data_IF_104698042290
#
_entry.id   IF_104698042290
#
_cell.length_a   1.000
_cell.length_b   1.000
_cell.length_c   1.000
_cell.angle_alpha   90.00
_cell.angle_beta   90.00
_cell.angle_gamma   90.00
#
_symmetry.space_group_name_H-M   'P 1'
#
loop_
_entity.id
_entity.type
_entity.pdbx_description
1 polymer ?
#
# COMPACT_ATOMS: atom_id res chain seq x y z
N UNK A 1 5.56 55.13 15.00
CA UNK A 1 6.29 54.08 15.09
C UNK A 1 5.41 52.98 14.13
N UNK A 2 5.62 52.57 13.56
CA UNK A 2 4.68 51.23 12.72
C UNK A 2 5.49 49.83 13.00
N UNK A 3 4.36 49.43 14.12
CA UNK A 3 4.86 47.92 14.47
C UNK A 3 4.84 47.12 13.51
N UNK A 4 5.98 46.17 13.13
CA UNK A 4 5.79 45.06 12.25
C UNK A 4 5.27 43.72 13.17
N UNK A 5 4.06 43.42 12.70
CA UNK A 5 3.25 42.05 13.40
C UNK A 5 4.26 41.12 12.42
N UNK A 6 4.97 40.35 13.35
CA UNK A 6 5.34 38.89 12.92
C UNK A 6 4.47 37.61 12.61
N UNK A 7 3.70 37.46 11.42
CA UNK A 7 2.91 36.44 11.20
C UNK A 7 3.78 34.82 11.96
N UNK A 8 3.89 34.60 12.66
CA UNK A 8 4.41 33.23 12.91
C UNK A 8 3.47 32.12 12.75
N UNK A 9 3.86 31.66 11.32
CA UNK A 9 2.96 30.94 10.44
C UNK A 9 3.41 29.91 11.09
N UNK A 10 2.39 28.99 11.84
CA UNK A 10 2.83 27.58 12.44
C UNK A 10 3.30 26.48 11.46
N UNK A 11 4.22 25.98 11.15
CA UNK A 11 4.25 24.81 10.05
C UNK A 11 4.03 23.89 10.96
N UNK A 12 2.70 23.60 10.22
CA UNK A 12 2.25 22.44 10.74
C UNK A 12 3.09 21.48 9.23
N UNK A 13 3.97 20.28 10.58
CA UNK A 13 4.39 19.16 9.64
C UNK A 13 3.14 18.54 8.88
N UNK A 14 2.92 18.12 8.04
CA UNK A 14 2.16 17.65 7.42
C UNK A 14 3.25 16.36 7.23
N UNK A 15 2.25 14.84 8.00
CA UNK A 15 2.93 13.36 7.64
C UNK A 15 2.35 13.12 6.79
N UNK A 16 2.58 13.33 5.84
CA UNK A 16 2.42 12.67 3.81
C UNK A 16 3.42 11.93 3.35
N UNK A 17 3.10 11.03 3.16
CA UNK A 17 3.99 10.34 1.77
C UNK A 17 4.02 11.23 0.70
N UNK A 18 5.41 11.06 -0.34
CA UNK A 18 5.20 11.60 -1.82
C UNK A 18 5.33 10.69 -2.39
N UNK A 19 5.27 10.49 -3.58
CA UNK A 19 5.05 9.35 -4.58
C UNK A 19 5.36 10.25 -5.90
N UNK A 20 6.32 10.05 -7.05
CA UNK A 20 6.89 10.52 -7.77
C UNK A 20 6.57 9.36 -9.03
N UNK A 21 6.66 9.91 -10.28
CA UNK A 21 6.52 9.02 -11.21
C UNK A 21 7.45 9.47 -12.78
N UNK A 22 8.11 8.96 -13.06
CA UNK A 22 9.17 9.65 -13.83
C UNK A 22 9.28 8.85 -15.46
N UNK A 23 9.27 9.00 -16.42
CA UNK A 23 9.40 8.25 -17.41
C UNK A 23 10.94 8.82 -18.03
N UNK A 24 11.76 8.26 -18.53
CA UNK A 24 13.13 8.18 -19.17
C UNK A 24 13.03 7.87 -20.25
N UNK A 25 14.34 9.31 -20.93
CA UNK A 25 14.58 8.69 -22.33
C UNK A 25 14.49 7.62 -23.03
N UNK A 26 14.66 6.63 -22.92
CA UNK A 26 15.22 5.12 -23.62
C UNK A 26 13.63 4.58 -22.93
N UNK A 27 12.54 5.61 -22.36
CA UNK A 27 10.70 5.00 -22.11
C UNK A 27 11.04 3.71 -20.91
N UNK A 28 11.52 3.99 -19.97
CA UNK A 28 11.90 3.26 -18.77
C UNK A 28 10.70 3.99 -17.98
N UNK A 29 10.33 3.59 -16.84
CA UNK A 29 8.99 4.05 -15.93
C UNK A 29 9.92 3.78 -14.73
N UNK A 30 10.25 4.97 -14.06
CA UNK A 30 10.69 5.06 -12.51
C UNK A 30 9.39 5.10 -11.37
N UNK A 31 9.25 4.55 -10.66
CA UNK A 31 8.50 5.15 -9.34
C UNK A 31 9.68 5.39 -8.45
N UNK A 32 9.03 6.54 -7.35
CA UNK A 32 9.78 6.32 -6.16
C UNK A 32 8.69 7.33 -5.35
N UNK A 33 9.73 7.34 -4.10
CA UNK A 33 8.54 7.63 -2.82
C UNK A 33 9.81 7.63 -2.02
N UNK A 34 8.99 8.91 -0.73
CA UNK A 34 9.50 9.21 0.40
C UNK A 34 8.20 8.33 1.02
N UNK A 35 8.86 7.50 2.28
CA UNK A 35 8.02 7.05 3.61
C UNK A 35 8.02 8.32 5.14
N UNK A 36 7.18 8.70 5.25
CA UNK A 36 7.43 9.70 6.30
C UNK A 36 6.10 9.34 7.33
N UNK A 37 7.05 9.15 8.37
CA UNK A 37 6.55 8.10 9.56
C UNK A 37 7.17 8.99 10.93
N UNK A 38 6.31 9.56 11.84
CA UNK A 38 6.68 10.43 12.87
C UNK A 38 5.62 9.47 13.84
N UNK A 39 5.65 8.46 14.21
CA UNK A 39 5.07 7.58 15.27
C UNK A 39 5.96 6.48 16.20
N UNK A 40 7.10 6.36 15.16
CA UNK A 40 8.36 5.39 15.90
C UNK A 40 9.08 5.20 14.71
N UNK A 41 9.81 3.87 15.56
CA UNK A 41 11.10 2.85 14.14
C UNK A 41 9.69 2.20 13.24
N UNK A 42 10.33 2.34 11.87
CA UNK A 42 9.42 1.48 10.48
C UNK A 42 9.74 0.26 10.89
N UNK A 43 10.42 -0.35 11.46
CA UNK A 43 11.39 -1.81 11.42
C UNK A 43 12.04 -1.92 9.91
N UNK A 44 11.91 -0.89 9.14
CA UNK A 44 12.04 -1.33 7.36
C UNK A 44 13.24 -2.83 7.02
N UNK A 45 12.46 -3.46 6.25
CA UNK A 45 13.09 -4.64 5.94
C UNK A 45 13.12 -5.14 4.13
N UNK A 46 13.75 -5.11 3.40
CA UNK A 46 13.82 -5.96 1.97
C UNK A 46 13.26 -7.21 2.40
N UNK A 47 11.99 -7.69 1.17
CA UNK A 47 11.11 -8.82 1.43
C UNK A 47 11.41 -9.47 -0.07
N UNK A 48 11.99 -10.76 -0.17
CA UNK A 48 11.34 -11.03 -1.72
C UNK A 48 10.59 -12.32 -1.42
N UNK A 49 9.61 -12.29 -2.02
CA UNK A 49 8.72 -13.12 -2.46
C UNK A 49 8.50 -14.68 -3.19
N UNK A 50 8.78 -15.46 -3.64
CA UNK A 50 9.06 -15.96 -4.43
C UNK A 50 7.34 -17.00 -5.05
N UNK A 51 7.62 -17.41 -6.05
CA UNK A 51 6.14 -18.03 -7.09
C UNK A 51 6.07 -18.84 -6.05
N UNK A 52 4.61 -19.21 -5.76
CA UNK A 52 4.19 -20.42 -4.83
C UNK A 52 4.29 -20.60 -3.67
N UNK A 53 5.04 -19.53 -2.80
CA UNK A 53 4.66 -19.10 -1.68
C UNK A 53 3.04 -19.05 -1.13
N UNK A 54 3.26 -19.61 -0.27
CA UNK A 54 1.43 -19.91 0.56
C UNK A 54 1.65 -18.43 1.51
N UNK A 55 0.20 -17.68 1.41
CA UNK A 55 0.50 -16.51 1.83
C UNK A 55 -1.22 -16.68 2.99
N UNK A 56 -0.66 -15.81 3.86
CA UNK A 56 -2.82 -15.64 4.61
C UNK A 56 -2.38 -14.16 4.82
N UNK A 57 -3.45 -13.56 4.73
CA UNK A 57 -3.73 -12.18 5.40
C UNK A 57 -4.04 -12.51 6.79
N UNK A 58 -4.04 -11.13 7.75
CA UNK A 58 -4.04 -10.65 8.97
C UNK A 58 -5.63 -10.35 8.77
N UNK A 59 -6.37 -9.93 10.34
CA UNK A 59 -7.60 -9.57 10.31
C UNK A 59 -7.14 -8.99 11.76
N UNK A 60 -8.10 -7.71 12.16
CA UNK A 60 -8.26 -8.05 13.91
C UNK A 60 -8.36 -8.99 14.72
N UNK A 61 -7.93 -10.09 14.32
CA UNK A 61 -8.57 -11.16 15.21
C UNK A 61 -7.14 -12.37 15.24
N UNK A 62 -6.24 -11.63 14.15
CA UNK A 62 -5.26 -12.92 13.95
C UNK A 62 -4.84 -12.83 12.15
N UNK A 63 -3.68 -13.82 12.12
CA UNK A 63 -3.62 -14.39 10.79
C UNK A 63 -4.46 -15.22 10.63
N UNK A 64 -5.67 -15.24 9.69
CA UNK A 64 -6.78 -15.86 9.66
C UNK A 64 -7.57 -15.47 8.19
N UNK A 65 -7.15 -14.31 7.96
CA UNK A 65 -7.97 -14.30 6.71
C UNK A 65 -7.63 -14.30 5.63
N UNK A 66 -7.85 -13.87 4.03
CA UNK A 66 -7.70 -14.82 2.90
C UNK A 66 -6.20 -15.26 2.98
N UNK A 67 -6.47 -16.88 2.37
CA UNK A 67 -5.79 -17.21 1.75
C UNK A 67 -5.06 -17.13 0.48
N UNK A 68 -3.87 -17.45 -0.08
CA UNK A 68 -3.66 -17.20 -1.37
C UNK A 68 -2.36 -17.43 -1.44
N UNK A 69 -1.98 -17.97 -3.12
CA UNK A 69 -0.42 -18.45 -3.32
C UNK A 69 0.19 -17.06 -4.14
N UNK A 70 1.30 -17.17 -4.25
CA UNK A 70 1.61 -16.41 -4.91
C UNK A 70 1.66 -16.95 -6.67
N UNK A 71 1.68 -16.27 -7.18
CA UNK A 71 1.54 -16.21 -8.86
C UNK A 71 2.45 -15.75 -9.57
N UNK A 72 3.17 -14.39 -8.79
CA UNK A 72 4.22 -13.62 -9.30
C UNK A 72 5.29 -13.72 -8.09
N UNK A 73 6.59 -13.70 -8.57
CA UNK A 73 7.74 -13.13 -8.06
C UNK A 73 8.06 -11.95 -7.77
N UNK A 74 8.20 -11.32 -6.06
CA UNK A 74 8.24 -9.61 -5.47
C UNK A 74 9.54 -9.76 -5.08
N UNK A 75 9.72 -8.21 -5.37
CA UNK A 75 10.89 -7.49 -4.02
C UNK A 75 9.79 -6.34 -3.34
N UNK A 76 9.98 -6.30 -2.26
CA UNK A 76 9.40 -5.07 -1.64
C UNK A 76 10.08 -4.59 -0.27
N UNK A 77 9.73 -3.63 0.12
CA UNK A 77 10.21 -2.95 1.62
C UNK A 77 9.29 -3.24 2.41
N UNK A 78 8.96 -3.89 2.77
CA UNK A 78 8.32 -4.12 4.37
C UNK A 78 8.74 -2.93 5.49
N UNK A 79 7.71 -3.18 6.26
CA UNK A 79 7.12 -1.62 7.42
C UNK A 79 6.98 -2.84 8.54
N UNK A 80 7.21 -2.57 9.91
CA UNK A 80 6.45 -2.86 11.14
C UNK A 80 6.38 -4.60 10.72
N UNK A 81 6.12 -5.79 9.85
CA UNK A 81 5.99 -6.60 9.96
C UNK A 81 6.39 -7.12 8.62
N UNK A 82 6.82 -8.59 8.03
CA UNK A 82 7.40 -8.47 7.04
C UNK A 82 6.45 -8.71 5.70
N UNK A 83 5.17 -8.79 6.50
CA UNK A 83 4.28 -9.20 5.41
C UNK A 83 3.37 -7.72 5.18
N UNK A 84 3.83 -6.48 5.20
CA UNK A 84 3.10 -5.17 5.16
C UNK A 84 4.19 -4.78 4.38
N UNK A 85 4.32 -5.06 3.06
CA UNK A 85 5.35 -4.27 2.10
C UNK A 85 4.57 -2.94 1.79
N UNK A 86 5.34 -2.10 1.98
CA UNK A 86 5.27 -0.84 2.21
C UNK A 86 5.23 0.37 0.77
N UNK A 87 5.90 -1.05 -0.53
CA UNK A 87 6.32 -0.48 -1.48
C UNK A 87 7.23 -1.53 -1.95
N UNK A 88 6.95 -1.96 -3.57
CA UNK A 88 7.34 -3.07 -4.36
C UNK A 88 6.91 -3.32 -5.73
N UNK A 89 7.89 -4.18 -6.44
CA UNK A 89 7.28 -4.77 -7.30
C UNK A 89 7.66 -5.99 -7.84
N UNK A 90 6.46 -6.56 -9.20
CA UNK A 90 6.49 -7.93 -8.87
C UNK A 90 7.38 -7.72 -10.62
N UNK A 91 7.78 -9.70 -10.84
CA UNK A 91 8.47 -10.27 -12.44
C UNK A 91 7.70 -9.66 -13.23
N UNK A 92 6.45 -8.96 -12.92
CA UNK A 92 5.57 -8.50 -14.52
C UNK A 92 5.90 -6.81 -14.67
N UNK A 93 6.22 -6.50 -14.07
CA UNK A 93 6.71 -5.45 -13.82
C UNK A 93 5.17 -3.88 -13.08
N UNK A 94 4.58 -5.01 -12.60
CA UNK A 94 3.35 -4.07 -11.83
C UNK A 94 4.32 -3.80 -10.29
N UNK A 95 4.05 -1.90 -10.32
CA UNK A 95 4.63 -1.21 -9.07
C UNK A 95 3.46 -1.22 -8.00
N UNK A 96 3.61 -1.39 -6.55
CA UNK A 96 2.40 -1.10 -5.94
C UNK A 96 3.43 -0.58 -4.55
N UNK A 97 2.63 0.61 -3.93
CA UNK A 97 2.67 1.41 -3.03
C UNK A 97 1.40 1.60 -1.81
N UNK A 98 1.54 1.80 -0.64
CA UNK A 98 0.80 2.10 0.13
C UNK A 98 1.40 3.41 0.64
N UNK A 99 0.08 4.53 1.06
CA UNK A 99 0.26 5.89 1.45
C UNK A 99 -0.58 6.14 2.71
N UNK A 100 -0.12 6.43 3.52
CA UNK A 100 -0.79 6.72 5.03
C UNK A 100 -2.30 8.34 4.54
N UNK A 101 -2.99 8.06 4.68
CA UNK A 101 -4.06 9.12 4.23
C UNK A 101 -5.20 9.06 5.38
N UNK A 102 -5.16 9.86 6.45
CA UNK A 102 -5.89 9.94 7.48
C UNK A 102 -6.99 10.63 7.37
N UNK A 103 -8.09 10.64 8.18
CA UNK A 103 -8.86 10.97 7.95
C UNK A 103 -10.08 11.34 6.80
N UNK A 104 -9.29 10.48 5.41
CA UNK A 104 -10.79 10.62 4.33
C UNK A 104 -11.14 9.07 4.00
N UNK A 105 -9.82 8.38 4.54
CA UNK A 105 -10.66 6.88 3.91
C UNK A 105 -11.00 5.98 5.04
N UNK A 106 -12.27 5.13 4.87
CA UNK A 106 -12.90 4.31 5.53
C UNK A 106 -12.90 3.01 5.27
N UNK A 107 -12.75 2.33 6.09
CA UNK A 107 -12.80 0.73 5.45
C UNK A 107 -14.38 0.07 5.86
N UNK A 108 -14.49 -1.31 5.29
CA UNK A 108 -15.59 -2.14 5.91
C UNK A 108 -15.28 -2.28 7.23
N UNK A 109 -16.39 -2.37 7.89
CA UNK A 109 -16.58 -3.22 9.11
C UNK A 109 -15.80 -4.34 9.43
N UNK A 110 -15.24 -5.03 9.98
CA UNK A 110 -14.63 -6.50 10.09
C UNK A 110 -15.77 -7.41 10.47
N UNK A 111 -15.79 -8.39 9.85
CA UNK A 111 -17.18 -9.83 10.58
C UNK A 111 -15.95 -11.01 9.82
N UNK A 112 -15.79 -11.79 11.25
CA UNK A 112 -15.33 -13.07 11.13
C UNK A 112 -15.99 -14.15 10.20
N UNK A 113 -17.19 -14.02 10.08
CA UNK A 113 -18.01 -14.59 8.94
C UNK A 113 -17.21 -14.60 8.02
N UNK A 114 -16.56 -14.04 7.43
CA UNK A 114 -15.71 -13.36 5.50
C UNK A 114 -14.68 -13.95 5.68
N UNK A 115 -13.73 -14.01 6.66
CA UNK A 115 -12.64 -13.78 6.85
C UNK A 115 -11.61 -15.25 5.64
N UNK A 116 -11.89 -15.67 5.30
CA UNK A 116 -11.61 -16.77 3.99
C UNK A 116 -11.84 -15.53 2.39
N UNK A 117 -12.60 -14.34 2.33
CA UNK A 117 -12.29 -13.11 1.55
C UNK A 117 -11.83 -11.92 2.14
N UNK A 118 -11.17 -11.62 3.38
CA UNK A 118 -11.01 -10.87 4.30
C UNK A 118 -9.28 -10.48 4.08
N UNK A 119 -9.02 -9.30 3.52
CA UNK A 119 -7.40 -8.43 3.18
C UNK A 119 -7.29 -7.47 4.20
N UNK A 120 -6.20 -7.52 4.84
CA UNK A 120 -5.49 -6.40 5.64
C UNK A 120 -5.21 -5.26 4.92
N UNK A 121 -5.68 -4.18 5.27
CA UNK A 121 -5.25 -3.26 4.83
C UNK A 121 -3.84 -3.10 4.16
N UNK A 122 -3.01 -3.09 5.33
CA UNK A 122 -1.52 -3.24 5.14
C UNK A 122 -0.61 -3.93 4.68
N UNK A 123 -1.78 -5.67 3.87
CA UNK A 123 -1.35 -6.21 2.94
C UNK A 123 -1.40 -6.27 1.56
N UNK A 124 -2.54 -5.55 1.27
CA UNK A 124 -3.22 -4.86 0.08
C UNK A 124 -2.14 -4.88 -0.91
N UNK A 125 -0.78 -4.26 -0.70
CA UNK A 125 0.44 -4.16 -1.49
C UNK A 125 0.80 -5.51 -1.91
N UNK A 126 1.32 -6.30 -0.62
CA UNK A 126 1.90 -7.84 -0.81
C UNK A 126 0.94 -8.71 -1.79
N UNK A 127 -0.49 -8.46 -1.61
CA UNK A 127 -1.31 -9.05 -2.62
C UNK A 127 -1.49 -8.69 -3.91
N UNK A 128 -1.66 -7.55 -4.31
CA UNK A 128 -1.73 -7.16 -5.53
C UNK A 128 -0.66 -7.42 -6.59
N UNK A 129 0.68 -7.44 -5.64
CA UNK A 129 1.53 -7.56 -6.34
C UNK A 129 2.25 -9.22 -6.93
N UNK A 130 1.38 -10.03 -5.48
CA UNK A 130 1.83 -11.36 -5.91
C UNK A 130 0.73 -11.98 -7.09
N UNK A 131 -0.31 -11.26 -6.98
CA UNK A 131 -1.90 -11.62 -8.08
C UNK A 131 -1.93 -11.42 -8.93
N UNK A 132 -1.76 -10.00 -9.39
CA UNK A 132 -1.46 -9.08 -10.50
C UNK A 132 -0.56 -9.16 -11.55
N UNK A 133 -0.95 -8.85 -12.89
CA UNK A 133 0.21 -8.44 -13.75
C UNK A 133 0.28 -7.22 -14.01
N UNK A 134 -1.35 -6.47 -14.19
CA UNK A 134 -1.22 -5.23 -14.89
C UNK A 134 -2.65 -4.43 -14.11
N UNK A 135 -2.96 -3.38 -14.00
CA UNK A 135 -3.97 -2.48 -13.45
C UNK A 135 -5.01 -2.84 -13.55
N UNK A 136 -5.16 -3.69 -14.82
CA UNK A 136 -6.62 -3.92 -14.86
C UNK A 136 -7.04 -5.16 -14.44
N UNK A 137 -6.04 -6.27 -13.98
CA UNK A 137 -6.33 -7.49 -13.15
C UNK A 137 -6.50 -6.82 -11.78
N UNK A 138 -5.71 -5.91 -11.00
CA UNK A 138 -5.96 -5.05 -9.71
C UNK A 138 -7.73 -4.64 -9.69
N UNK A 139 -8.27 -3.99 -10.86
CA UNK A 139 -9.38 -3.26 -10.59
C UNK A 139 -10.28 -4.55 -10.55
N UNK A 140 -10.05 -5.46 -11.40
CA UNK A 140 -10.91 -7.04 -11.16
C UNK A 140 -10.74 -7.55 -9.73
N UNK A 141 -9.78 -7.67 -9.49
CA UNK A 141 -9.35 -8.67 -8.34
C UNK A 141 -9.75 -7.82 -7.15
N UNK A 142 -9.71 -6.46 -6.46
CA UNK A 142 -9.98 -5.67 -5.66
C UNK A 142 -11.66 -5.76 -5.15
N UNK A 143 -12.59 -6.24 -6.33
CA UNK A 143 -13.68 -6.03 -6.23
C UNK A 143 -13.99 -7.64 -5.56
N UNK A 144 -13.12 -8.70 -5.07
CA UNK A 144 -13.69 -9.63 -4.73
C UNK A 144 -13.20 -9.86 -3.47
N UNK A 145 -12.75 -9.11 -2.54
CA UNK A 145 -11.46 -9.28 -1.04
C UNK A 145 -12.61 -7.79 -0.62
N UNK A 146 -12.34 -8.18 0.66
CA UNK A 146 -12.96 -7.17 1.55
C UNK A 146 -11.81 -6.80 2.44
N UNK A 147 -11.89 -5.17 2.14
CA UNK A 147 -10.48 -4.56 3.06
C UNK A 147 -10.69 -4.28 4.03
N UNK A 148 -10.02 -4.63 5.46
CA UNK A 148 -10.46 -4.37 6.38
C UNK A 148 -9.44 -3.61 7.17
N UNK A 149 -9.30 -2.87 7.87
CA UNK A 149 -8.09 -1.84 8.98
C UNK A 149 -7.72 -2.63 9.91
N UNK A 150 -6.11 -3.00 10.27
CA UNK A 150 -5.93 -3.49 11.23
C UNK A 150 -5.93 -2.65 12.30
N UNK A 151 -5.94 -1.45 12.40
CA UNK A 151 -5.92 -0.18 13.25
C UNK A 151 -7.25 0.43 12.76
N UNK A 152 -7.55 1.23 13.91
CA UNK A 152 -8.85 1.83 13.45
C UNK A 152 -8.06 3.59 13.00
N UNK A 153 -7.16 3.54 13.15
CA UNK A 153 -6.49 5.06 12.97
C UNK A 153 -5.51 5.55 11.72
N UNK A 154 -4.97 4.12 11.04
CA UNK A 154 -3.78 3.87 10.24
C UNK A 154 -4.60 3.29 8.67
N UNK A 155 -5.71 4.41 7.75
CA UNK A 155 -6.16 4.69 6.83
C UNK A 155 -4.83 4.94 5.91
N UNK A 156 -5.31 3.72 5.01
CA UNK A 156 -3.68 3.80 3.78
C UNK A 156 -5.02 3.93 2.76
N UNK A 157 -4.08 4.61 1.70
CA UNK A 157 -4.84 4.42 0.24
C UNK A 157 -3.29 4.16 -0.89
N UNK A 158 -3.35 3.25 -1.96
CA UNK A 158 -2.72 2.16 -2.61
C UNK A 158 -2.50 3.05 -4.11
N UNK A 159 -1.15 3.65 -4.60
CA UNK A 159 -0.78 3.88 -5.83
C UNK A 159 0.03 2.33 -6.38
N UNK A 160 -0.75 1.94 -7.81
CA UNK A 160 -0.45 1.12 -8.76
C UNK A 160 -0.03 1.88 -9.76
N UNK A 161 1.26 1.04 -10.56
CA UNK A 161 1.57 1.51 -12.01
C UNK A 161 2.29 0.35 -12.62
N UNK A 162 2.00 0.30 -13.82
CA UNK A 162 2.26 -0.61 -14.84
C UNK A 162 3.48 -0.39 -15.82
N UNK A 163 4.15 -1.34 -15.95
CA UNK A 163 5.18 -0.83 -17.37
C UNK A 163 5.15 -0.21 -18.28
N UNK A 164 3.27 -0.02 -19.03
CA UNK A 164 3.36 0.88 -19.84
C UNK A 164 3.45 2.18 -19.61
N UNK A 165 3.62 2.88 -17.97
CA UNK A 165 3.24 4.22 -17.31
C UNK A 165 1.79 4.54 -17.21
N UNK A 166 0.91 3.65 -17.27
CA UNK A 166 0.30 3.88 -16.37
C UNK A 166 0.22 3.91 -15.09
N UNK A 167 -0.62 4.56 -14.30
CA UNK A 167 -1.02 4.60 -12.80
C UNK A 167 -2.92 4.67 -12.72
N UNK A 168 -2.68 4.19 -11.12
CA UNK A 168 -4.19 4.30 -10.46
C UNK A 168 -3.76 4.55 -9.10
N UNK A 169 -4.77 5.22 -8.32
CA UNK A 169 -4.64 5.45 -7.04
C UNK A 169 -6.30 5.02 -6.58
N UNK A 170 -5.87 3.58 -6.12
CA UNK A 170 -7.25 3.23 -4.99
C UNK A 170 -7.65 3.74 -3.74
N UNK A 171 -8.65 3.66 -3.34
CA UNK A 171 -9.33 4.01 -1.87
C UNK A 171 -10.35 3.09 -1.40
N UNK A 172 -10.25 3.54 -0.55
CA UNK A 172 -11.05 2.45 1.04
C UNK A 172 -12.75 2.65 0.17
N UNK A 173 -13.29 3.55 -0.76
CA UNK A 173 -14.43 4.23 -0.68
C UNK A 173 -15.20 3.27 -2.32
N UNK A 174 -14.50 2.36 -2.89
CA UNK A 174 -14.84 1.65 -4.15
C UNK A 174 -16.25 0.70 -3.43
#
# INVERSE_FOLDING_TARGET
MLGVAAMVGGVHASVACTGISLTATDGSYIQARTIEWAYGPLKSEYVIIPRGQELQSYTPTGMNGLRFKARYGVVGLAVVEREFIAEGINEAGLSAGLFFFPRYGSYEGYDSAHNDHTLADLQVVQWMLTQCATIDEVKAAVERVRIVGLEKTAVVHWRIGDPTGRQVVIDSRW
#
